data_IF_066536165426
#
_entry.id   IF_066536165426
#
_cell.length_a   1.000
_cell.length_b   1.000
_cell.length_c   1.000
_cell.angle_alpha   90.00
_cell.angle_beta   90.00
_cell.angle_gamma   90.00
#
_symmetry.space_group_name_H-M   'P 1'
#
loop_
_entity.id
_entity.type
_entity.pdbx_description
1 polymer ?
#
# COMPACT_ATOMS: atom_id res chain seq x y z
N UNK A 1 -22.36 -37.82 -46.08
CA UNK A 1 -21.52 -37.57 -45.44
C UNK A 1 -20.54 -36.18 -45.53
N UNK A 2 -20.02 -35.47 -45.35
CA UNK A 2 -18.57 -34.83 -44.41
C UNK A 2 -19.64 -33.32 -43.54
N UNK A 3 -19.97 -33.73 -42.40
CA UNK A 3 -20.08 -32.45 -41.68
C UNK A 3 -18.71 -31.05 -41.50
N UNK A 4 -18.87 -30.62 -42.23
CA UNK A 4 -17.47 -29.28 -41.40
C UNK A 4 -17.82 -28.67 -40.29
N UNK A 5 -16.73 -29.40 -39.39
CA UNK A 5 -16.84 -29.06 -37.92
C UNK A 5 -16.64 -27.14 -37.85
N UNK A 6 -17.67 -26.22 -37.96
CA UNK A 6 -16.95 -25.06 -37.73
C UNK A 6 -16.76 -24.84 -36.64
N UNK A 7 -14.99 -24.61 -36.53
CA UNK A 7 -14.23 -23.90 -35.36
C UNK A 7 -14.65 -23.05 -34.74
N UNK A 8 -15.44 -22.84 -33.84
CA UNK A 8 -15.38 -21.51 -33.33
C UNK A 8 -14.31 -20.64 -32.42
N UNK A 9 -13.93 -20.18 -32.93
CA UNK A 9 -12.49 -19.41 -32.63
C UNK A 9 -12.99 -18.47 -30.86
N UNK A 10 -12.66 -19.05 -30.31
CA UNK A 10 -12.39 -18.32 -28.40
C UNK A 10 -11.64 -17.36 -28.71
N UNK A 11 -12.35 -16.37 -29.36
CA UNK A 11 -11.58 -15.07 -29.40
C UNK A 11 -12.23 -13.95 -28.66
N UNK A 12 -11.74 -13.32 -28.04
CA UNK A 12 -12.14 -12.35 -26.45
C UNK A 12 -13.05 -12.76 -24.94
N UNK A 13 -11.94 -13.48 -24.51
CA UNK A 13 -11.91 -13.00 -22.85
C UNK A 13 -11.94 -11.90 -22.48
N UNK A 14 -12.60 -10.97 -22.83
CA UNK A 14 -12.48 -9.22 -22.30
C UNK A 14 -12.27 -9.90 -20.90
N UNK A 15 -11.30 -8.91 -20.08
CA UNK A 15 -10.84 -9.14 -18.61
C UNK A 15 -11.70 -8.19 -17.90
N UNK A 16 -12.93 -8.35 -17.63
CA UNK A 16 -13.98 -7.45 -17.07
C UNK A 16 -13.56 -7.66 -15.74
N UNK A 17 -12.61 -6.95 -15.05
CA UNK A 17 -12.49 -6.26 -13.70
C UNK A 17 -13.46 -7.37 -12.94
N UNK A 18 -12.72 -8.38 -12.38
CA UNK A 18 -12.49 -9.01 -11.04
C UNK A 18 -12.82 -7.39 -9.87
N UNK A 19 -13.09 -7.03 -9.14
CA UNK A 19 -13.12 -5.67 -8.61
C UNK A 19 -11.37 -6.38 -7.76
N UNK A 20 -11.01 -5.07 -7.58
CA UNK A 20 -9.43 -5.06 -7.12
C UNK A 20 -9.77 -5.96 -5.63
N UNK A 21 -8.31 -6.52 -5.28
CA UNK A 21 -8.70 -7.38 -3.47
C UNK A 21 -8.81 -6.12 -2.75
N UNK A 22 -8.01 -4.97 -3.02
CA UNK A 22 -7.95 -3.87 -1.87
C UNK A 22 -8.96 -2.51 -2.00
N UNK A 23 -10.11 -2.72 -3.49
CA UNK A 23 -10.92 -1.87 -3.41
C UNK A 23 -11.84 -1.95 -2.41
N UNK A 24 -12.40 -2.48 -1.30
CA UNK A 24 -13.07 -2.14 -0.08
C UNK A 24 -12.55 -1.35 0.81
N UNK A 25 -10.77 -1.68 0.81
CA UNK A 25 -10.14 -0.71 2.03
C UNK A 25 -9.57 0.41 1.82
N UNK A 26 -9.59 1.75 2.52
CA UNK A 26 -9.19 2.75 2.93
C UNK A 26 -7.73 3.11 2.50
N UNK A 27 -7.72 2.25 1.14
CA UNK A 27 -5.52 2.52 0.82
C UNK A 27 -5.83 3.48 -0.31
N UNK A 28 -4.88 4.42 -0.17
CA UNK A 28 -4.51 5.33 -1.19
C UNK A 28 -2.85 5.59 -1.74
N UNK A 29 -2.76 5.73 -2.97
CA UNK A 29 -1.31 5.46 -3.23
C UNK A 29 -1.13 7.28 -3.77
N UNK A 30 0.24 7.46 -3.13
CA UNK A 30 0.64 8.23 -3.70
C UNK A 30 1.56 8.91 -4.92
N UNK A 31 1.80 8.73 -6.21
CA UNK A 31 2.60 8.31 -7.35
C UNK A 31 3.09 9.39 -8.14
N UNK A 32 4.05 9.43 -8.63
CA UNK A 32 4.80 10.36 -9.52
C UNK A 32 6.21 10.46 -9.53
N UNK A 33 6.81 10.71 -10.36
CA UNK A 33 8.22 11.04 -10.49
C UNK A 33 9.23 11.07 -9.31
N UNK A 34 10.49 10.72 -8.48
CA UNK A 34 11.60 11.16 -8.08
C UNK A 34 11.27 13.03 -7.93
N UNK A 35 11.31 13.16 -6.90
CA UNK A 35 11.09 14.51 -7.07
C UNK A 35 9.89 15.31 -7.01
N UNK A 36 8.93 14.87 -7.05
CA UNK A 36 7.32 15.25 -7.66
C UNK A 36 6.58 16.08 -6.29
N UNK A 37 7.64 15.70 -5.25
CA UNK A 37 6.87 16.35 -4.06
C UNK A 37 5.68 15.22 -3.30
N UNK A 38 6.07 13.87 -3.18
CA UNK A 38 4.77 12.95 -2.76
C UNK A 38 4.98 13.10 -1.60
N UNK A 39 6.04 13.52 -1.10
CA UNK A 39 6.66 12.86 0.38
C UNK A 39 5.81 14.41 1.25
N UNK A 40 6.11 15.89 0.54
CA UNK A 40 5.67 16.82 1.05
C UNK A 40 4.51 16.62 0.77
N UNK A 41 3.58 15.77 0.30
CA UNK A 41 1.78 16.34 -0.22
C UNK A 41 1.51 14.92 1.19
N UNK A 42 2.22 13.89 1.46
CA UNK A 42 1.91 13.29 2.82
C UNK A 42 1.93 13.91 3.91
N UNK A 43 3.45 14.09 3.92
CA UNK A 43 3.15 15.34 5.22
C UNK A 43 2.67 16.26 5.26
N UNK A 44 1.90 16.75 4.32
CA UNK A 44 0.59 18.31 4.47
C UNK A 44 -0.61 16.90 4.64
N UNK A 45 -0.85 16.29 3.83
CA UNK A 45 -2.24 15.30 4.47
C UNK A 45 -2.57 14.58 5.53
N UNK A 46 -1.24 14.21 6.37
CA UNK A 46 -1.55 13.24 7.67
C UNK A 46 -1.75 14.23 8.49
N UNK A 47 -1.45 15.60 8.93
CA UNK A 47 -1.92 16.31 10.30
C UNK A 47 -3.38 16.26 9.72
N UNK A 48 -3.74 17.00 8.75
CA UNK A 48 -5.62 17.18 8.12
C UNK A 48 -6.45 15.97 8.49
N UNK A 49 -5.93 14.60 7.78
CA UNK A 49 -6.63 13.53 8.29
C UNK A 49 -6.96 13.11 9.78
N UNK A 50 -5.81 13.28 10.56
CA UNK A 50 -5.89 13.37 11.92
C UNK A 50 -6.53 14.14 12.57
N UNK A 51 -6.58 15.31 11.96
CA UNK A 51 -7.78 16.76 12.77
C UNK A 51 -9.00 16.09 12.38
N UNK A 52 -8.98 15.45 11.77
CA UNK A 52 -10.48 15.18 11.50
C UNK A 52 -10.64 13.55 12.48
N UNK A 53 -9.66 13.31 13.52
CA UNK A 53 -10.06 11.79 14.62
C UNK A 53 -9.78 10.64 13.31
N UNK A 54 -9.07 10.87 12.23
CA UNK A 54 -8.52 9.47 11.49
C UNK A 54 -7.03 8.48 12.11
N UNK A 55 -7.11 7.29 12.19
CA UNK A 55 -5.85 6.89 12.18
C UNK A 55 -5.39 6.70 10.79
N UNK A 56 -3.99 7.03 10.82
CA UNK A 56 -3.44 7.07 9.61
C UNK A 56 -2.23 6.79 9.43
N UNK A 57 -2.20 5.32 8.57
CA UNK A 57 -0.84 4.61 8.72
C UNK A 57 -0.10 5.30 7.17
N UNK A 58 0.72 4.89 7.11
CA UNK A 58 2.22 5.35 5.70
C UNK A 58 2.96 3.82 5.46
N UNK A 59 2.67 3.68 4.37
CA UNK A 59 3.37 2.67 3.57
C UNK A 59 4.65 3.39 2.40
N UNK A 60 5.61 3.24 2.72
CA UNK A 60 6.63 3.42 1.76
C UNK A 60 7.20 2.72 1.11
N UNK A 61 7.12 2.45 0.00
CA UNK A 61 7.42 1.58 -1.30
C UNK A 61 8.73 2.33 -1.78
N UNK A 62 10.29 1.29 -2.02
CA UNK A 62 11.11 1.92 -2.61
C UNK A 62 12.29 2.26 -1.02
N UNK A 63 12.63 1.65 -0.15
CA UNK A 63 12.93 1.88 1.13
C UNK A 63 14.31 0.53 0.90
N UNK A 64 15.08 0.17 -0.34
CA UNK A 64 16.12 -0.77 -0.37
C UNK A 64 16.68 -1.30 0.62
N UNK A 65 16.91 -0.90 1.31
CA UNK A 65 17.48 -1.63 3.09
C UNK A 65 16.60 -0.60 4.23
N UNK A 66 15.63 -0.87 5.02
CA UNK A 66 14.86 -0.42 6.15
C UNK A 66 16.28 -0.81 6.78
N UNK A 67 17.10 -0.02 7.36
CA UNK A 67 17.83 -0.31 8.38
C UNK A 67 17.39 -0.16 9.87
N UNK A 68 17.25 -0.85 10.59
CA UNK A 68 16.32 -0.62 12.26
C UNK A 68 17.22 -0.21 13.25
N UNK A 69 18.71 -0.96 12.91
CA UNK A 69 19.65 -0.90 13.98
C UNK A 69 21.06 -0.77 13.59
N UNK A 70 22.05 -0.68 14.58
CA UNK A 70 23.31 -0.33 13.57
C UNK A 70 23.89 -1.78 13.42
N UNK A 71 24.82 -1.80 12.17
CA UNK A 71 25.11 -3.42 12.00
C UNK A 71 25.55 -3.89 12.91
N UNK A 72 25.67 -4.95 13.33
CA UNK A 72 26.73 -5.88 14.55
C UNK A 72 26.25 -5.75 15.85
N UNK A 73 24.85 -5.27 16.16
CA UNK A 73 24.17 -4.81 17.33
C UNK A 73 23.81 -6.42 17.33
N UNK A 74 23.03 -6.95 19.00
CA UNK A 74 22.36 -7.87 19.20
C UNK A 74 21.59 -8.08 17.94
N UNK A 75 20.46 -7.03 17.91
CA UNK A 75 19.39 -6.92 16.56
C UNK A 75 19.85 -7.85 15.83
N UNK A 76 20.61 -6.99 14.50
CA UNK A 76 21.56 -7.48 13.63
C UNK A 76 21.56 -8.75 13.52
N UNK A 77 22.22 -9.03 14.55
CA UNK A 77 22.85 -10.45 15.01
C UNK A 77 21.99 -11.61 15.32
N UNK A 78 21.29 -10.86 16.08
CA UNK A 78 19.56 -12.23 15.68
C UNK A 78 19.08 -12.07 14.43
N UNK A 79 18.79 -11.12 14.11
CA UNK A 79 18.28 -11.27 12.54
C UNK A 79 18.91 -12.12 11.36
N UNK A 80 20.04 -11.40 10.93
CA UNK A 80 21.54 -12.31 10.27
C UNK A 80 21.70 -13.71 10.91
N UNK A 81 21.12 -13.94 12.33
CA UNK A 81 20.78 -15.86 12.43
C UNK A 81 19.86 -16.08 12.00
N UNK A 82 18.78 -15.52 11.22
CA UNK A 82 17.67 -16.18 10.47
C UNK A 82 16.21 -16.12 11.70
N UNK A 83 16.56 -15.14 13.00
CA UNK A 83 15.41 -15.11 13.22
C UNK A 83 14.65 -13.72 13.03
N UNK A 84 13.03 -13.53 12.79
CA UNK A 84 12.23 -12.49 12.50
C UNK A 84 12.90 -11.63 14.52
N UNK A 85 12.71 -10.22 14.08
CA UNK A 85 13.43 -9.61 15.06
C UNK A 85 12.17 -8.31 15.76
N UNK A 86 11.63 -8.39 16.44
CA UNK A 86 10.94 -7.71 17.44
C UNK A 86 11.83 -6.89 18.51
N UNK A 87 11.87 -5.13 18.44
CA UNK A 87 12.31 -4.35 19.27
C UNK A 87 11.32 -3.95 19.70
N UNK A 88 11.24 -3.80 21.20
CA UNK A 88 10.36 -3.18 22.10
C UNK A 88 11.08 -1.83 22.98
N UNK A 89 10.21 -0.66 23.19
CA UNK A 89 11.00 0.53 23.69
C UNK A 89 9.84 1.86 23.75
N UNK A 90 10.04 3.21 23.98
CA UNK A 90 9.23 3.90 23.78
C UNK A 90 8.63 4.20 21.76
N UNK A 91 9.15 3.35 20.93
CA UNK A 91 8.67 2.41 20.12
C UNK A 91 9.45 1.41 19.63
N UNK A 92 7.66 0.62 18.75
CA UNK A 92 8.24 -0.75 18.98
C UNK A 92 8.61 -1.02 16.60
N UNK A 93 9.02 -1.79 16.48
CA UNK A 93 9.22 -2.49 15.64
C UNK A 93 9.49 -4.07 15.28
N UNK A 94 9.11 -4.52 14.16
CA UNK A 94 9.49 -5.44 13.52
C UNK A 94 10.11 -5.87 12.24
N UNK A 95 11.25 -6.60 12.48
CA UNK A 95 12.01 -6.66 11.05
C UNK A 95 11.95 -8.41 10.63
N UNK A 96 11.45 -8.27 9.40
CA UNK A 96 10.87 -9.91 8.51
C UNK A 96 11.66 -10.26 7.87
N UNK A 97 12.35 -11.42 7.77
CA UNK A 97 12.73 -12.35 6.67
C UNK A 97 12.06 -12.27 5.25
N UNK A 98 10.69 -12.61 5.59
CA UNK A 98 9.58 -12.53 4.51
C UNK A 98 9.54 -11.50 3.78
N UNK A 99 9.29 -10.66 2.44
CA UNK A 99 8.23 -10.57 2.61
C UNK A 99 7.01 -10.80 1.80
N UNK A 100 6.09 -10.08 3.03
CA UNK A 100 5.05 -10.97 2.82
C UNK A 100 4.04 -10.34 1.58
N UNK A 101 2.82 -11.00 0.93
CA UNK A 101 1.97 -10.44 0.35
C UNK A 101 1.63 -8.52 0.87
N UNK A 102 1.97 -7.88 -0.58
CA UNK A 102 1.78 -6.44 -0.43
C UNK A 102 -0.38 -6.17 0.15
N UNK A 103 -0.93 -7.15 -0.65
CA UNK A 103 -2.58 -6.86 -0.60
C UNK A 103 -2.62 -7.50 0.99
N UNK A 104 -2.38 -8.70 1.60
CA UNK A 104 -2.21 -8.95 2.74
C UNK A 104 -1.72 -7.76 3.61
N UNK A 105 -0.64 -7.64 3.60
CA UNK A 105 -0.13 -6.74 4.22
C UNK A 105 -0.97 -5.22 4.69
N UNK A 106 -1.81 -4.86 3.86
CA UNK A 106 -2.59 -3.69 3.50
C UNK A 106 -3.73 -3.66 4.24
N UNK A 107 -4.38 -5.31 4.13
CA UNK A 107 -5.21 -5.53 4.01
C UNK A 107 -5.30 -5.61 6.06
N UNK A 108 -4.16 -6.21 6.90
CA UNK A 108 -3.82 -6.11 7.91
C UNK A 108 -3.93 -4.54 8.46
N UNK A 109 -3.07 -3.79 7.71
CA UNK A 109 -2.92 -2.52 8.22
C UNK A 109 -4.30 -1.84 8.25
N UNK A 110 -5.31 -2.12 7.24
CA UNK A 110 -6.74 -1.54 7.42
C UNK A 110 -7.47 -2.15 8.64
N UNK A 111 -6.98 -3.03 9.13
CA UNK A 111 -8.04 -3.61 10.66
C UNK A 111 -7.75 -2.67 11.76
N UNK A 112 -6.51 -1.76 11.94
CA UNK A 112 -5.65 -0.94 13.16
C UNK A 112 -6.00 0.60 12.44
N UNK A 113 -5.60 0.92 11.16
CA UNK A 113 -5.78 1.98 10.89
C UNK A 113 -7.46 2.68 9.68
N UNK A 114 -7.71 4.10 9.80
CA UNK A 114 -9.37 4.59 9.66
C UNK A 114 -8.29 4.58 7.48
N UNK A 115 -7.16 4.97 7.34
CA UNK A 115 -6.81 5.08 5.90
C UNK A 115 -5.59 4.98 5.52
N UNK A 116 -4.92 4.50 4.77
CA UNK A 116 -3.43 4.17 4.89
C UNK A 116 -2.94 4.56 3.41
N UNK A 117 -1.84 5.51 3.77
CA UNK A 117 -1.00 5.83 2.79
C UNK A 117 -0.27 5.11 2.03
N UNK A 118 -0.49 5.35 0.95
CA UNK A 118 1.08 4.27 0.00
C UNK A 118 1.94 5.67 -0.63
N UNK A 119 3.05 5.59 -0.51
CA UNK A 119 4.24 6.46 -1.20
C UNK A 119 4.55 5.36 -2.28
N UNK A 120 4.12 5.53 -3.67
CA UNK A 120 5.42 4.72 -4.53
C UNK A 120 3.59 3.64 -5.22
N UNK A 121 4.33 2.45 -5.96
CA UNK A 121 3.45 1.67 -5.95
C UNK A 121 2.65 1.74 -7.36
N UNK A 122 3.23 2.53 -8.06
CA UNK A 122 2.49 3.02 -9.82
C UNK A 122 1.54 1.92 -9.83
N UNK A 123 2.13 0.66 -9.87
CA UNK A 123 1.40 -0.31 -11.02
C UNK A 123 0.43 -1.15 -10.32
N UNK A 124 0.41 -1.13 -8.96
CA UNK A 124 -0.65 -1.85 -7.39
C UNK A 124 -2.19 -1.04 -8.35
N UNK A 125 -3.24 -2.05 -8.54
CA UNK A 125 -4.60 -1.22 -9.17
C UNK A 125 -5.11 -1.02 -7.89
N UNK A 126 -4.81 0.15 -6.91
CA UNK A 126 -5.34 0.75 -5.95
C UNK A 126 -5.44 2.27 -6.48
N UNK A 127 -6.91 2.79 -5.93
CA UNK A 127 -7.06 4.46 -5.42
C UNK A 127 -5.43 5.19 -5.42
N UNK A 128 -5.24 5.91 -6.46
CA UNK A 128 -4.11 6.40 -6.44
C UNK A 128 -4.27 8.09 -6.92
N UNK A 129 -3.43 9.07 -6.55
CA UNK A 129 -3.21 10.50 -6.99
C UNK A 129 -1.75 10.23 -7.85
N UNK A 130 -1.42 10.86 -8.89
CA UNK A 130 -0.77 11.34 -9.50
C UNK A 130 0.08 12.81 -9.52
N UNK A 131 1.46 13.04 -9.43
CA UNK A 131 2.03 14.26 -9.30
C UNK A 131 2.82 14.16 -10.43
N UNK A 132 2.46 15.21 -11.14
CA UNK A 132 3.18 15.64 -12.38
C UNK A 132 3.40 17.00 -12.53
N UNK A 133 4.57 17.72 -11.91
CA UNK A 133 4.68 19.22 -12.11
C UNK A 133 3.79 19.91 -11.07
N UNK A 134 4.14 20.95 -11.47
CA UNK A 134 2.63 22.16 -10.81
C UNK A 134 1.16 21.88 -11.03
N UNK A 135 1.26 20.39 -11.33
CA UNK A 135 -0.33 19.79 -11.11
C UNK A 135 -0.44 18.64 -10.50
N UNK A 136 -1.50 18.37 -9.55
CA UNK A 136 -1.94 17.05 -9.27
C UNK A 136 -3.22 16.57 -10.33
N UNK A 137 -2.72 15.07 -10.70
CA UNK A 137 -3.93 14.37 -11.31
C UNK A 137 -4.34 13.97 -10.38
N UNK A 138 -5.99 13.60 -10.03
CA UNK A 138 -6.91 12.74 -9.26
C UNK A 138 -7.35 11.44 -10.26
N UNK A 139 -6.69 10.15 -9.81
CA UNK A 139 -7.19 9.16 -11.17
C UNK A 139 -8.32 8.38 -10.52
N UNK A 140 -8.75 8.25 -9.68
CA UNK A 140 -9.88 8.02 -9.13
C UNK A 140 -10.80 8.49 -7.75
N UNK A 141 -11.81 8.51 -7.55
CA UNK A 141 -12.33 8.64 -6.42
C UNK A 141 -12.61 8.17 -4.93
N UNK A 142 -11.72 7.96 -3.94
CA UNK A 142 -11.84 7.40 -2.95
C UNK A 142 -13.35 7.99 -2.12
N UNK A 143 -14.30 7.16 -1.60
CA UNK A 143 -15.02 7.03 -0.43
C UNK A 143 -14.29 6.98 0.99
N UNK A 144 -14.02 7.79 1.65
CA UNK A 144 -13.78 7.57 3.27
C UNK A 144 -14.73 7.04 4.17
N UNK A 145 -14.96 5.94 4.39
CA UNK A 145 -16.34 5.83 5.52
C UNK A 145 -15.72 5.65 7.08
N UNK A 146 -15.86 6.69 7.72
CA UNK A 146 -15.06 6.79 8.93
C UNK A 146 -15.74 5.54 9.62
N UNK A 147 -15.12 4.94 10.28
CA UNK A 147 -15.49 3.70 11.24
C UNK A 147 -15.85 4.25 12.22
N UNK A 148 -16.94 4.41 12.28
CA UNK A 148 -17.75 5.07 13.51
C UNK A 148 -17.82 3.57 14.88
N UNK A 149 -17.02 3.42 15.45
CA UNK A 149 -17.02 2.80 16.46
C UNK A 149 -18.90 2.64 16.88
N UNK A 150 -19.67 1.72 16.44
CA UNK A 150 -20.50 1.74 17.55
C UNK A 150 -20.36 1.14 18.67
N UNK A 151 -20.38 2.28 19.77
CA UNK A 151 -20.63 1.72 21.18
C UNK A 151 -21.30 0.68 21.49
#
# INVERSE_FOLDING_TARGET
MKNKKKSHSLSHIQAHSLPHPLAPYPVLGICGNSGAGKTTLIEALIPRLRSTGLHVAVVKDGAHKVQIDAPGKDSDRFFSAGADVALLGEQHFIRHHQQGDLTAFLVTLCSSYDIVLIEGHATTAIPKIWLSGQKAKVMCRLKIKAKFLQS
#
